data_IF_294676160419
#
_entry.id   IF_294676160419
#
_cell.length_a   1.000
_cell.length_b   1.000
_cell.length_c   1.000
_cell.angle_alpha   90.00
_cell.angle_beta   90.00
_cell.angle_gamma   90.00
#
_symmetry.space_group_name_H-M   'P 1'
#
loop_
_entity.id
_entity.type
_entity.pdbx_description
1 polymer ?
#
# COMPACT_ATOMS: atom_id res chain seq x y z
N UNK A 1 5.89 -5.77 -27.89
CA UNK A 1 6.45 -4.89 -28.06
C UNK A 1 6.17 -3.70 -28.05
N UNK A 2 6.68 -2.54 -28.52
CA UNK A 2 6.26 -1.11 -28.35
C UNK A 2 4.76 -1.14 -28.86
N UNK A 3 3.51 -0.52 -28.27
CA UNK A 3 2.31 -0.11 -29.14
C UNK A 3 3.17 0.54 -30.64
N UNK A 4 2.41 -0.04 -31.41
CA UNK A 4 2.51 0.42 -32.92
C UNK A 4 1.13 1.08 -33.24
N UNK A 5 0.96 1.87 -34.23
CA UNK A 5 -0.42 2.12 -34.96
C UNK A 5 -1.28 0.70 -35.57
N UNK A 6 -2.28 0.92 -35.81
CA UNK A 6 -3.43 -0.19 -36.84
C UNK A 6 -2.47 -0.27 -37.99
N UNK A 7 -2.80 -1.43 -38.66
CA UNK A 7 -2.47 -1.79 -40.11
C UNK A 7 -3.14 -0.42 -40.83
N UNK A 8 -2.92 -0.08 -41.83
CA UNK A 8 -3.60 0.61 -42.63
C UNK A 8 -4.15 -0.09 -43.75
N UNK A 9 -4.63 -1.00 -43.98
CA UNK A 9 -5.24 -2.19 -44.80
C UNK A 9 -6.38 -2.99 -43.99
N UNK A 10 -6.24 -3.52 -43.23
CA UNK A 10 -6.97 -4.15 -41.90
C UNK A 10 -7.39 -3.69 -40.56
N UNK A 11 -6.53 -2.78 -40.83
CA UNK A 11 -7.06 -2.15 -38.79
C UNK A 11 -6.68 -2.70 -37.60
N UNK A 12 -5.88 -4.40 -37.78
CA UNK A 12 -5.17 -4.99 -37.16
C UNK A 12 -4.37 -4.33 -36.06
N UNK A 13 -4.30 -4.68 -35.04
CA UNK A 13 -2.98 -4.23 -33.54
C UNK A 13 -2.11 -5.79 -33.42
N UNK A 14 -2.26 -6.17 -33.86
CA UNK A 14 -1.35 -7.58 -33.90
C UNK A 14 -0.34 -7.46 -34.97
N UNK A 15 1.15 -7.84 -34.12
CA UNK A 15 1.87 -7.17 -35.46
C UNK A 15 2.75 -8.47 -34.91
N UNK A 16 3.78 -9.42 -35.61
CA UNK A 16 4.55 -10.36 -35.17
C UNK A 16 6.22 -9.81 -36.18
N UNK A 17 7.29 -10.88 -36.03
CA UNK A 17 7.95 -10.61 -36.67
C UNK A 17 8.05 -11.68 -37.56
N UNK A 18 8.70 -11.60 -38.86
CA UNK A 18 8.33 -12.69 -39.67
C UNK A 18 10.03 -13.03 -39.71
N UNK A 19 10.43 -14.65 -39.35
CA UNK A 19 11.59 -15.53 -39.09
C UNK A 19 12.78 -15.35 -40.12
N UNK A 20 11.94 -15.33 -41.39
CA UNK A 20 13.06 -15.35 -42.69
C UNK A 20 13.61 -13.61 -43.66
N UNK A 21 12.31 -12.71 -42.78
CA UNK A 21 12.93 -11.47 -43.66
C UNK A 21 13.16 -10.65 -42.73
N UNK A 22 12.81 -10.86 -41.57
CA UNK A 22 13.31 -9.60 -40.07
C UNK A 22 12.31 -8.46 -40.26
N UNK A 23 11.25 -8.47 -41.20
CA UNK A 23 10.30 -7.76 -41.20
C UNK A 23 9.10 -7.75 -40.56
N UNK A 24 7.85 -7.20 -40.17
CA UNK A 24 7.19 -6.67 -39.53
C UNK A 24 5.74 -7.09 -40.29
N UNK A 25 5.46 -8.58 -39.98
CA UNK A 25 4.07 -8.40 -40.33
C UNK A 25 2.45 -8.47 -39.59
N UNK A 26 1.66 -7.81 -39.83
CA UNK A 26 0.21 -8.03 -39.22
C UNK A 26 -0.41 -9.39 -39.63
N UNK A 27 -1.39 -9.61 -38.40
CA UNK A 27 -1.77 -11.03 -38.45
C UNK A 27 -2.56 -11.47 -39.83
N UNK A 28 -2.61 -10.95 -41.02
CA UNK A 28 -3.16 -11.39 -42.14
C UNK A 28 -2.30 -11.33 -43.21
N UNK A 29 -0.79 -11.06 -43.02
CA UNK A 29 0.22 -11.09 -43.98
C UNK A 29 0.55 -9.38 -44.24
N UNK A 30 0.28 -8.26 -43.62
CA UNK A 30 0.54 -6.49 -43.99
C UNK A 30 1.71 -6.43 -43.98
N UNK A 31 2.51 -6.00 -44.64
CA UNK A 31 3.84 -5.32 -44.10
C UNK A 31 4.23 -3.92 -43.88
N UNK A 32 4.52 -4.05 -42.83
CA UNK A 32 4.60 -2.77 -42.11
C UNK A 32 5.44 -1.66 -43.56
N UNK A 33 5.64 -1.13 -43.96
CA UNK A 33 6.33 -0.50 -45.07
C UNK A 33 7.85 0.35 -44.42
N UNK A 34 7.23 1.25 -43.50
CA UNK A 34 8.66 2.06 -42.78
C UNK A 34 9.10 1.28 -41.80
N UNK A 35 9.21 0.19 -41.88
CA UNK A 35 10.14 -0.94 -40.38
C UNK A 35 11.27 -1.13 -41.09
N UNK A 36 12.02 -0.25 -40.84
CA UNK A 36 13.45 -0.23 -40.99
C UNK A 36 14.21 -1.68 -39.65
N UNK A 37 14.67 -2.71 -40.27
CA UNK A 37 15.23 -3.15 -38.70
C UNK A 37 16.83 -3.21 -38.72
N UNK A 38 17.11 -2.39 -38.09
CA UNK A 38 18.20 -1.93 -37.49
C UNK A 38 18.91 -3.01 -36.49
N UNK A 39 19.83 -3.95 -36.96
CA UNK A 39 20.71 -4.64 -36.56
C UNK A 39 22.09 -4.29 -35.54
N UNK A 40 21.32 -3.94 -33.80
CA UNK A 40 22.71 -3.54 -33.37
C UNK A 40 23.11 -4.27 -32.83
N UNK A 41 24.02 -4.89 -33.74
CA UNK A 41 25.07 -6.59 -33.35
C UNK A 41 26.13 -5.72 -33.21
N UNK A 42 26.87 -5.62 -32.12
CA UNK A 42 28.33 -5.70 -32.22
C UNK A 42 28.84 -6.81 -31.99
N UNK A 43 29.53 -7.19 -33.10
CA UNK A 43 30.29 -8.42 -33.55
C UNK A 43 31.48 -8.21 -32.38
N UNK A 44 31.69 -7.22 -32.00
CA UNK A 44 33.31 -7.44 -31.10
C UNK A 44 32.90 -6.15 -29.76
N UNK A 45 32.43 -6.33 -29.16
CA UNK A 45 32.20 -5.65 -27.66
C UNK A 45 33.28 -6.05 -27.26
N UNK A 46 34.22 -4.63 -26.78
CA UNK A 46 35.48 -4.83 -26.15
C UNK A 46 35.62 -5.07 -24.92
N UNK A 47 36.61 -5.40 -23.95
CA UNK A 47 36.10 -5.95 -22.56
C UNK A 47 35.65 -5.21 -21.26
N UNK A 48 35.78 -3.77 -21.65
CA UNK A 48 34.86 -2.54 -21.08
C UNK A 48 32.96 -2.38 -21.39
N UNK A 49 32.80 -2.86 -22.34
CA UNK A 49 31.25 -2.62 -22.62
C UNK A 49 30.26 -3.17 -21.75
N UNK A 50 29.98 -2.66 -20.48
CA UNK A 50 28.78 -3.13 -19.95
C UNK A 50 27.71 -2.85 -20.18
N UNK A 51 26.88 -3.70 -21.01
CA UNK A 51 25.13 -3.61 -20.84
C UNK A 51 24.92 -3.91 -19.97
N UNK A 52 23.94 -2.40 -19.13
CA UNK A 52 23.63 -2.77 -18.12
C UNK A 52 22.14 -2.55 -18.42
N UNK A 53 21.16 -4.27 -18.48
CA UNK A 53 19.90 -3.55 -18.30
C UNK A 53 19.01 -3.08 -17.30
N UNK A 54 18.60 -2.13 -17.27
CA UNK A 54 17.86 -1.28 -15.76
C UNK A 54 16.25 -1.54 -16.55
N UNK A 55 16.06 -2.92 -15.89
CA UNK A 55 14.39 -2.86 -15.73
C UNK A 55 13.90 -2.05 -14.84
N UNK A 56 13.26 -0.33 -15.63
CA UNK A 56 12.40 0.04 -14.93
C UNK A 56 10.89 -0.69 -14.37
N UNK A 57 11.11 -1.32 -12.78
CA UNK A 57 9.97 -1.89 -12.45
C UNK A 57 9.18 -0.55 -11.92
N UNK A 58 7.37 -0.49 -13.01
CA UNK A 58 6.85 -0.14 -12.39
C UNK A 58 6.21 0.04 -11.43
N UNK A 59 7.01 0.79 -10.30
CA UNK A 59 6.59 1.14 -8.79
C UNK A 59 5.22 0.89 -8.88
N UNK A 60 3.71 -0.08 -9.07
CA UNK A 60 2.51 0.64 -8.62
C UNK A 60 2.25 1.27 -7.45
N UNK A 61 2.35 2.13 -7.98
CA UNK A 61 2.04 3.47 -7.44
C UNK A 61 0.52 3.38 -6.16
N UNK A 62 0.42 1.96 -5.79
CA UNK A 62 -0.73 1.35 -4.88
C UNK A 62 -1.07 2.47 -3.82
N UNK A 63 -1.70 3.48 -4.83
CA UNK A 63 -2.69 4.72 -4.16
C UNK A 63 -2.00 5.17 -2.54
N UNK A 64 -1.89 6.58 -2.76
CA UNK A 64 -1.56 6.99 -1.16
C UNK A 64 -3.07 6.97 -0.17
N UNK A 65 -3.78 6.26 -0.77
CA UNK A 65 -4.80 5.32 0.32
C UNK A 65 -3.92 4.45 1.33
N UNK A 66 -3.17 3.63 1.35
CA UNK A 66 -2.23 2.68 2.18
C UNK A 66 -1.39 3.95 3.35
N UNK A 67 -0.89 4.86 2.65
CA UNK A 67 -0.30 5.62 3.61
C UNK A 67 -0.94 6.69 4.64
N UNK A 68 -2.44 7.00 3.89
CA UNK A 68 -3.55 7.55 4.71
C UNK A 68 -3.61 6.63 5.92
N UNK A 69 -3.23 5.77 6.44
CA UNK A 69 -3.93 5.17 7.95
C UNK A 69 -4.97 5.47 8.10
N UNK A 70 -5.95 4.61 8.35
CA UNK A 70 -7.43 4.93 8.57
C UNK A 70 -7.74 5.74 10.10
N UNK A 71 -8.23 6.90 9.42
CA UNK A 71 -8.42 8.00 10.41
C UNK A 71 -8.95 7.89 11.84
N UNK A 72 -9.69 6.51 11.66
CA UNK A 72 -10.36 5.97 12.81
C UNK A 72 -9.54 4.86 14.10
N UNK A 73 -7.89 4.67 12.92
CA UNK A 73 -7.16 3.78 13.86
C UNK A 73 -6.06 4.49 15.00
N UNK A 74 -6.19 4.49 16.23
CA UNK A 74 -5.51 5.16 16.91
C UNK A 74 -4.39 4.11 17.25
N UNK A 75 -2.92 5.57 17.17
CA UNK A 75 -1.78 4.27 17.56
C UNK A 75 -0.92 5.12 18.34
N UNK A 76 -0.21 4.35 19.36
CA UNK A 76 1.06 5.02 20.06
C UNK A 76 0.26 5.51 21.51
N UNK A 77 1.07 6.10 22.01
CA UNK A 77 0.83 7.21 23.20
C UNK A 77 -1.05 7.35 23.00
N UNK A 78 -1.39 8.08 22.24
CA UNK A 78 -2.97 8.10 21.99
C UNK A 78 -3.80 7.23 22.46
N UNK A 79 -3.53 5.70 21.33
CA UNK A 79 -4.28 4.90 21.61
C UNK A 79 -4.15 4.33 23.10
N UNK A 80 -3.32 4.70 24.00
CA UNK A 80 -3.49 3.83 25.21
C UNK A 80 -4.15 4.88 25.93
N UNK A 81 -3.74 6.05 25.90
CA UNK A 81 -4.92 6.99 26.43
C UNK A 81 -5.97 6.79 26.64
N UNK A 82 -7.03 6.52 25.07
CA UNK A 82 -8.15 6.48 24.90
C UNK A 82 -8.32 4.50 25.11
N UNK A 83 -7.84 4.02 25.57
CA UNK A 83 -7.41 2.85 26.05
C UNK A 83 -8.07 3.08 27.54
N UNK A 84 -7.13 3.56 28.31
CA UNK A 84 -7.66 3.77 29.91
C UNK A 84 -9.08 4.88 29.95
N UNK A 85 -8.93 5.30 29.19
CA UNK A 85 -10.51 6.45 29.23
C UNK A 85 -11.45 5.46 29.28
N UNK A 86 -11.59 4.58 28.27
CA UNK A 86 -12.86 3.65 27.88
C UNK A 86 -13.17 2.50 29.59
N UNK A 87 -11.78 2.08 29.77
CA UNK A 87 -11.57 0.94 30.90
C UNK A 87 -12.32 2.27 32.36
N UNK A 88 -11.80 3.19 32.49
CA UNK A 88 -12.26 4.11 33.25
C UNK A 88 -13.66 3.99 33.26
N UNK A 89 -14.85 4.35 32.17
CA UNK A 89 -16.02 4.40 32.01
C UNK A 89 -16.85 3.05 32.17
N UNK A 90 -16.28 2.16 31.63
CA UNK A 90 -17.29 0.81 31.92
C UNK A 90 -16.82 0.42 33.57
N UNK A 91 -16.18 1.12 34.17
CA UNK A 91 -15.67 1.01 35.46
C UNK A 91 -16.97 1.42 36.65
N UNK A 92 -16.88 2.91 35.86
CA UNK A 92 -18.31 3.87 36.52
C UNK A 92 -19.13 3.42 36.22
N UNK A 93 -19.70 2.43 35.05
CA UNK A 93 -20.96 2.03 34.78
C UNK A 93 -21.23 0.86 35.69
N UNK A 94 -20.35 -0.25 35.69
CA UNK A 94 -20.48 -1.26 36.87
C UNK A 94 -20.43 -0.76 38.19
N UNK A 95 -20.08 0.14 38.56
CA UNK A 95 -19.92 0.95 40.03
C UNK A 95 -21.66 1.13 40.13
N UNK A 96 -22.14 2.14 39.07
CA UNK A 96 -23.28 2.85 39.26
C UNK A 96 -24.40 1.52 39.70
N UNK A 97 -24.11 0.54 38.47
CA UNK A 97 -25.29 -0.66 38.77
C UNK A 97 -25.31 -1.14 39.89
N UNK A 98 -23.91 -1.67 40.71
CA UNK A 98 -23.56 -2.27 41.73
C UNK A 98 -24.32 -1.73 42.96
N UNK A 99 -24.23 -0.60 43.09
CA UNK A 99 -24.80 0.94 43.67
C UNK A 99 -26.24 0.83 43.88
N UNK A 100 -26.92 0.61 42.57
CA UNK A 100 -28.70 0.08 42.87
C UNK A 100 -29.10 -1.00 43.27
N UNK A 101 -28.07 -1.92 42.48
CA UNK A 101 -28.45 -2.95 43.08
C UNK A 101 -28.69 -3.60 44.50
N UNK A 102 -27.43 -3.33 45.23
CA UNK A 102 -26.75 -3.48 46.58
C UNK A 102 -27.59 -2.60 47.16
N UNK A 103 -28.28 -1.38 47.48
CA UNK A 103 -28.29 -0.28 47.51
C UNK A 103 -27.27 0.57 48.65
N UNK A 104 -26.01 0.06 48.26
CA UNK A 104 -24.74 0.95 48.82
C UNK A 104 -24.94 2.34 48.63
N UNK A 105 -24.42 2.78 50.36
CA UNK A 105 -24.15 4.41 50.21
C UNK A 105 -23.18 4.83 48.98
N UNK A 106 -23.41 6.19 48.44
CA UNK A 106 -22.92 6.86 47.20
C UNK A 106 -21.15 6.87 48.08
N UNK A 107 -20.83 7.06 49.87
CA UNK A 107 -19.50 7.31 49.77
C UNK A 107 -18.60 6.17 48.67
N UNK A 108 -19.03 5.05 48.60
CA UNK A 108 -18.66 3.82 48.07
C UNK A 108 -17.58 4.61 46.56
N UNK A 109 -18.16 5.54 45.92
CA UNK A 109 -17.45 6.06 44.29
C UNK A 109 -16.06 6.80 45.22
N UNK A 110 -16.26 7.82 46.29
CA UNK A 110 -15.60 8.61 46.72
C UNK A 110 -13.86 7.41 47.50
N UNK A 111 -14.40 6.32 47.87
CA UNK A 111 -13.25 5.51 47.96
C UNK A 111 -12.63 5.03 47.83
N UNK A 112 -12.73 4.41 46.04
CA UNK A 112 -12.50 3.88 44.71
C UNK A 112 -11.43 4.73 44.85
N UNK A 113 -10.18 4.64 44.49
CA UNK A 113 -9.38 6.22 44.46
C UNK A 113 -9.43 6.17 42.65
N UNK A 114 -10.36 6.81 42.09
CA UNK A 114 -10.63 7.30 40.75
C UNK A 114 -9.56 7.76 40.31
N UNK A 115 -8.09 8.41 41.13
CA UNK A 115 -6.87 9.22 40.95
C UNK A 115 -5.94 7.69 41.05
N UNK A 116 -5.65 6.99 41.56
CA UNK A 116 -4.17 6.38 42.27
C UNK A 116 -4.03 5.58 41.18
N UNK A 117 -4.47 4.96 40.36
CA UNK A 117 -4.09 4.49 39.17
C UNK A 117 -3.26 4.95 37.90
N UNK A 118 -4.29 6.06 37.91
CA UNK A 118 -3.43 7.19 36.56
C UNK A 118 -2.37 7.41 36.61
N UNK A 119 -2.19 7.83 37.78
CA UNK A 119 -0.81 8.49 38.44
C UNK A 119 0.90 7.45 38.52
N UNK A 120 0.48 6.47 38.80
CA UNK A 120 1.38 5.18 38.39
C UNK A 120 1.93 4.72 37.26
N UNK A 121 1.12 4.89 36.14
CA UNK A 121 1.08 4.53 34.72
C UNK A 121 1.89 5.85 33.55
N UNK A 122 1.82 6.59 34.69
CA UNK A 122 2.11 7.98 33.70
C UNK A 122 3.69 8.32 34.13
N UNK A 123 4.08 7.91 35.14
CA UNK A 123 5.44 8.15 35.57
C UNK A 123 6.59 7.21 35.41
N UNK A 124 6.09 6.38 34.65
CA UNK A 124 7.66 5.11 34.20
C UNK A 124 7.90 5.88 32.78
N UNK A 125 8.31 6.46 32.96
CA UNK A 125 9.38 6.60 31.23
C UNK A 125 9.76 5.47 31.21
N UNK A 126 9.81 4.89 29.80
CA UNK A 126 10.69 3.69 29.36
C UNK A 126 11.78 4.38 28.77
#
# INVERSE_FOLDING_TARGET
MPPRRRCATCGSRQWHKEPSSGLVACSEGHILQDYRNETTEITEAGPHAMKKRTIKSKKKQDGGMRRAGNPKLYHGARARYHYFLCLQFILRRQVATLIRLWKLPGEFEVRTPRCCYCSTTFLTPM
#
